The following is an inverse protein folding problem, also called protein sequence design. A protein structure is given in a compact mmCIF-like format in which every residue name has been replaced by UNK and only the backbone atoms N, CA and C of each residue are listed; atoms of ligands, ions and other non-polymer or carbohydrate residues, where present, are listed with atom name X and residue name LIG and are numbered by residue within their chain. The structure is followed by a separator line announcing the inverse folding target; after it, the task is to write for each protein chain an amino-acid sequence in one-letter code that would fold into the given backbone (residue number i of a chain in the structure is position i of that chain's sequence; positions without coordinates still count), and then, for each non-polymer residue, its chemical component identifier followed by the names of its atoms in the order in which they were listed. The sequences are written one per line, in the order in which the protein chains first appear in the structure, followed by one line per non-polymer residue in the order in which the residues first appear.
data_IF_271821343647
#
_entry.id   IF_271821343647
#
_cell.length_a   1.000
_cell.length_b   1.000
_cell.length_c   1.000
_cell.angle_alpha   90.00
_cell.angle_beta   90.00
_cell.angle_gamma   90.00
#
_symmetry.space_group_name_H-M   'P 1'
#
loop_
_entity.id
_entity.type
_entity.pdbx_description
1 polymer ?
#
# COMPACT_ATOMS: atom_id res chain seq x y z
N UNK A 1 -21.83 -1.23 7.84
CA UNK A 1 -23.00 -1.05 7.76
C UNK A 1 -23.81 -0.82 6.00
N UNK A 2 -24.48 -1.53 5.50
CA UNK A 2 -25.24 -1.21 4.14
C UNK A 2 -25.91 -0.10 4.86
N UNK A 3 -25.56 0.70 3.78
CA UNK A 3 -27.30 2.11 4.02
C UNK A 3 -28.01 1.40 3.51
N UNK A 4 -29.45 1.60 3.69
CA UNK A 4 -30.57 0.97 2.82
C UNK A 4 -30.44 1.87 1.32
N UNK A 5 -30.50 1.29 0.42
CA UNK A 5 -30.98 1.43 -0.90
C UNK A 5 -31.53 3.04 -0.87
N UNK A 6 -31.31 3.97 -1.23
CA UNK A 6 -32.23 5.33 -1.95
C UNK A 6 -33.09 4.73 -3.14
N UNK A 7 -33.96 5.21 -3.37
CA UNK A 7 -34.94 4.89 -4.43
C UNK A 7 -35.23 6.39 -5.43
N UNK A 8 -35.26 6.49 -6.80
CA UNK A 8 -35.63 7.32 -7.24
C UNK A 8 -36.84 7.94 -7.72
N UNK A 9 -37.08 8.59 -8.45
CA UNK A 9 -38.47 8.91 -8.82
C UNK A 9 -39.05 8.11 -9.83
N UNK A 10 -38.63 6.67 -10.04
CA UNK A 10 -38.92 6.05 -10.81
C UNK A 10 -39.12 4.52 -10.18
N UNK A 11 -39.09 4.41 -8.66
CA UNK A 11 -39.33 3.72 -8.06
C UNK A 11 -38.02 2.74 -7.68
N UNK A 12 -37.08 2.92 -8.54
CA UNK A 12 -35.83 1.88 -8.59
C UNK A 12 -34.45 2.28 -7.48
N UNK A 13 -34.32 1.32 -6.76
CA UNK A 13 -33.00 1.45 -6.44
C UNK A 13 -31.61 2.16 -6.46
N UNK A 14 -31.49 3.02 -5.58
CA UNK A 14 -29.80 3.94 -6.58
C UNK A 14 -29.17 3.90 -4.80
N UNK A 15 -27.84 4.35 -5.61
CA UNK A 15 -26.82 4.59 -4.36
C UNK A 15 -26.99 5.99 -3.74
N UNK A 16 -26.27 6.06 -2.54
CA UNK A 16 -26.95 7.00 -1.45
C UNK A 16 -26.38 8.35 -2.14
N UNK A 17 -26.82 9.52 -2.00
CA UNK A 17 -26.56 10.91 -2.87
C UNK A 17 -25.15 11.11 -1.79
N UNK A 18 -24.19 11.60 -3.21
CA UNK A 18 -23.42 13.04 -2.71
C UNK A 18 -23.26 14.28 -2.73
N UNK A 19 -23.75 15.15 -1.99
CA UNK A 19 -23.79 16.56 -2.22
C UNK A 19 -22.57 16.80 -1.60
N UNK A 20 -21.78 18.18 -2.51
CA UNK A 20 -20.82 18.78 -2.37
C UNK A 20 -19.27 17.66 -2.54
N UNK A 21 -19.89 16.34 -3.22
CA UNK A 21 -18.63 15.51 -3.21
C UNK A 21 -17.37 16.36 -4.57
N UNK A 22 -16.32 16.48 -4.29
CA UNK A 22 -15.43 16.89 -4.91
C UNK A 22 -13.79 16.06 -5.60
N UNK A 23 -14.01 16.36 -6.80
CA UNK A 23 -12.41 15.19 -6.88
C UNK A 23 -10.93 15.58 -6.46
N UNK A 24 -10.93 15.02 -5.66
CA UNK A 24 -9.55 15.09 -5.24
C UNK A 24 -7.91 14.88 -5.81
N UNK A 25 -7.19 16.64 -5.57
CA UNK A 25 -6.40 15.91 -6.29
C UNK A 25 -5.57 14.88 -6.72
N UNK A 26 -4.16 14.68 -8.11
CA UNK A 26 -3.24 14.31 -7.49
C UNK A 26 -2.08 14.17 -6.80
N UNK A 27 -1.72 13.40 -5.65
CA UNK A 27 -1.01 13.45 -5.14
C UNK A 27 0.56 14.27 -5.35
N UNK A 28 1.11 15.19 -4.72
CA UNK A 28 2.26 15.86 -5.18
C UNK A 28 3.54 14.81 -4.78
N UNK A 29 4.44 15.07 -5.59
CA UNK A 29 5.42 14.75 -5.43
C UNK A 29 6.46 15.24 -4.03
N UNK A 30 5.97 14.86 -2.92
CA UNK A 30 6.89 15.58 -1.50
C UNK A 30 6.61 14.50 -0.78
N UNK A 31 7.74 14.91 0.42
CA UNK A 31 7.99 14.07 1.35
C UNK A 31 6.86 13.92 2.24
N UNK A 32 7.12 12.59 2.51
CA UNK A 32 5.65 12.39 4.12
C UNK A 32 6.86 12.01 5.05
N UNK A 33 6.89 12.22 6.25
CA UNK A 33 7.69 12.08 7.18
C UNK A 33 7.24 11.41 8.64
N UNK A 34 7.49 10.11 8.61
CA UNK A 34 7.00 9.79 10.11
C UNK A 34 8.15 9.47 10.88
N UNK A 35 7.88 9.27 12.31
CA UNK A 35 8.47 8.79 13.27
C UNK A 35 9.73 7.77 12.71
N UNK A 36 9.47 6.61 11.93
CA UNK A 36 10.81 5.95 12.14
C UNK A 36 11.23 5.74 10.53
N UNK A 37 10.25 6.17 9.95
CA UNK A 37 10.54 6.45 8.01
C UNK A 37 10.30 7.66 7.05
N UNK A 38 10.76 8.02 6.45
CA UNK A 38 10.34 8.88 5.38
C UNK A 38 9.68 8.44 4.06
N UNK A 39 8.97 8.68 3.74
CA UNK A 39 8.25 7.94 2.20
C UNK A 39 8.66 9.21 1.19
N UNK A 40 9.52 9.31 0.78
CA UNK A 40 10.15 10.58 -0.50
C UNK A 40 9.82 10.02 -1.87
N UNK A 41 9.69 11.34 -2.69
CA UNK A 41 9.50 10.82 -4.53
C UNK A 41 11.35 10.12 -4.69
N UNK A 42 10.78 9.11 -5.38
CA UNK A 42 11.48 7.87 -5.49
C UNK A 42 12.67 8.68 -7.08
N UNK A 43 13.66 9.41 -6.69
CA UNK A 43 14.95 9.82 -7.66
C UNK A 43 16.00 8.90 -7.98
N UNK A 44 16.05 8.44 -9.55
CA UNK A 44 17.11 7.29 -9.79
C UNK A 44 18.58 8.15 -9.45
N UNK A 45 18.68 9.08 -9.64
CA UNK A 45 20.08 9.53 -9.29
C UNK A 45 20.62 9.27 -7.54
N UNK A 46 19.72 9.52 -6.76
CA UNK A 46 19.78 9.66 -5.30
C UNK A 46 19.65 7.99 -4.51
N UNK A 47 18.54 6.90 -5.27
CA UNK A 47 18.23 5.63 -4.86
C UNK A 47 18.49 4.75 -5.05
N UNK A 48 18.90 4.61 -6.95
CA UNK A 48 19.07 3.44 -7.78
C UNK A 48 20.53 2.94 -6.85
N UNK A 49 21.91 2.81 -6.57
CA UNK A 49 22.54 2.05 -5.98
C UNK A 49 22.25 2.01 -4.40
N UNK A 50 21.48 3.03 -3.92
CA UNK A 50 21.60 2.11 -2.09
C UNK A 50 20.55 1.51 -2.01
N UNK A 51 19.14 1.54 -3.05
CA UNK A 51 18.59 0.56 -3.15
C UNK A 51 18.70 -0.55 -3.43
N UNK A 52 19.40 -1.11 -4.54
CA UNK A 52 20.31 -1.92 -5.47
C UNK A 52 21.39 -2.82 -4.20
N UNK A 53 21.95 -1.76 -3.59
CA UNK A 53 22.64 -3.09 -2.33
C UNK A 53 21.97 -3.39 -1.50
N UNK A 54 20.86 -2.35 -0.87
CA UNK A 54 19.98 -2.86 -0.16
C UNK A 54 19.12 -4.14 -0.46
N UNK A 55 18.39 -4.51 -1.39
CA UNK A 55 17.79 -5.53 -2.27
C UNK A 55 19.16 -6.87 -2.11
N UNK A 56 20.53 -6.19 -2.24
CA UNK A 56 21.87 -7.64 -2.24
C UNK A 56 21.84 -8.25 -0.79
N UNK A 57 21.23 -7.75 0.22
CA UNK A 57 21.26 -8.57 1.63
C UNK A 57 20.15 -9.51 1.51
N UNK A 58 19.04 -9.80 0.55
CA UNK A 58 18.08 -10.54 0.45
C UNK A 58 18.52 -11.76 0.49
N UNK A 59 18.19 -12.77 0.89
CA UNK A 59 18.91 -14.26 0.95
C UNK A 59 18.70 -14.87 -0.68
N UNK A 60 17.82 -14.09 -1.25
CA UNK A 60 17.33 -14.96 -2.58
C UNK A 60 16.24 -13.65 -3.42
N UNK A 61 16.25 -14.08 -4.47
CA UNK A 61 15.16 -13.27 -5.32
C UNK A 61 13.29 -13.28 -5.39
N UNK A 62 13.08 -13.95 -3.95
CA UNK A 62 11.92 -14.37 -3.65
C UNK A 62 10.85 -13.34 -3.53
N UNK A 63 11.57 -11.69 -3.09
CA UNK A 63 10.61 -10.72 -3.04
C UNK A 63 10.39 -10.07 -4.62
N UNK A 64 10.77 -10.89 -5.78
CA UNK A 64 10.66 -10.48 -6.71
C UNK A 64 9.73 -10.94 -7.73
N UNK A 65 8.91 -11.98 -6.42
CA UNK A 65 7.89 -12.96 -7.81
C UNK A 65 6.70 -13.00 -7.99
N UNK A 66 6.17 -11.77 -7.09
CA UNK A 66 4.99 -11.37 -7.61
C UNK A 66 5.05 -9.86 -7.95
N UNK A 67 6.01 -9.41 -8.27
CA UNK A 67 6.64 -8.28 -9.06
C UNK A 67 6.25 -8.02 -10.78
N UNK A 68 5.68 -7.64 -11.43
CA UNK A 68 6.07 -7.60 -13.29
C UNK A 68 7.24 -7.54 -13.68
N UNK A 69 8.28 -6.94 -12.51
CA UNK A 69 10.04 -7.25 -13.39
C UNK A 69 10.77 -7.48 -12.27
N UNK A 70 12.03 -7.33 -12.60
CA UNK A 70 13.03 -7.80 -11.70
C UNK A 70 12.70 -9.32 -11.41
N UNK A 71 14.22 -9.70 -11.12
CA UNK A 71 15.07 -9.50 -10.18
C UNK A 71 15.92 -8.69 -11.52
N UNK A 72 16.86 -7.76 -11.19
CA UNK A 72 18.18 -7.08 -11.81
C UNK A 72 19.48 -7.56 -12.03
N UNK A 73 19.58 -8.11 -13.06
CA UNK A 73 21.22 -8.80 -12.74
C UNK A 73 22.48 -8.18 -12.48
N UNK A 74 22.22 -6.58 -12.33
CA UNK A 74 23.40 -5.41 -12.05
C UNK A 74 22.37 -3.76 -12.00
N UNK A 75 23.58 -2.97 -11.49
CA UNK A 75 22.90 -1.96 -11.14
C UNK A 75 22.39 -0.88 -12.51
N UNK A 76 23.11 -1.50 -13.79
CA UNK A 76 22.64 -0.48 -14.63
C UNK A 76 21.46 -0.84 -15.20
N UNK A 77 20.97 -2.32 -14.79
CA UNK A 77 19.77 -2.75 -15.31
C UNK A 77 18.71 -2.03 -14.69
N UNK A 78 18.95 -1.99 -12.98
CA UNK A 78 17.70 -1.70 -11.96
C UNK A 78 17.70 -0.13 -12.20
N UNK A 79 18.97 0.71 -12.58
CA UNK A 79 19.02 1.99 -12.71
C UNK A 79 18.00 2.48 -13.98
N UNK A 80 18.33 1.77 -15.30
CA UNK A 80 17.61 2.12 -16.52
C UNK A 80 16.11 1.32 -16.45
N UNK A 81 15.69 0.57 -15.35
CA UNK A 81 14.25 0.36 -15.35
C UNK A 81 13.79 1.70 -14.41
N UNK A 82 14.93 1.83 -13.15
CA UNK A 82 14.01 2.81 -12.68
C UNK A 82 13.50 4.58 -13.08
N UNK A 83 14.80 4.36 -14.30
CA UNK A 83 14.75 5.93 -14.96
C UNK A 83 13.36 5.57 -15.79
N UNK A 84 13.00 4.57 -16.37
CA UNK A 84 12.36 4.43 -17.27
C UNK A 84 10.57 4.69 -16.51
N UNK A 85 10.42 4.48 -15.11
CA UNK A 85 8.78 4.48 -14.06
C UNK A 85 9.45 5.72 -13.12
N UNK A 86 9.95 6.37 -13.22
CA UNK A 86 10.44 7.88 -12.43
C UNK A 86 9.16 9.11 -13.00
N UNK A 87 9.11 9.06 -14.65
CA UNK A 87 9.22 10.04 -15.64
C UNK A 87 7.59 10.36 -15.51
N UNK A 88 7.09 9.47 -15.24
CA UNK A 88 5.58 9.39 -15.42
C UNK A 88 4.36 9.71 -13.77
N UNK A 89 2.86 10.21 -14.27
CA UNK A 89 2.74 11.04 -12.81
C UNK A 89 1.53 9.49 -12.23
N UNK A 90 1.26 8.25 -13.12
CA UNK A 90 0.72 7.02 -12.79
C UNK A 90 1.30 5.34 -13.60
N UNK A 91 2.30 4.99 -12.73
CA UNK A 91 2.38 5.24 -11.33
C UNK A 91 3.78 6.41 -10.89
N UNK A 92 2.99 6.72 -9.49
CA UNK A 92 3.94 7.18 -8.67
C UNK A 92 4.52 7.06 -7.79
N UNK A 93 6.07 6.90 -7.98
CA UNK A 93 7.09 5.76 -7.13
C UNK A 93 7.73 6.76 -5.38
N UNK A 94 7.79 6.16 -4.92
CA UNK A 94 8.37 6.51 -3.45
C UNK A 94 9.36 5.71 -2.80
N UNK A 95 10.69 6.46 -2.43
CA UNK A 95 11.33 5.69 -1.64
C UNK A 95 11.20 5.61 -0.18
N UNK A 96 11.32 4.58 0.37
CA UNK A 96 11.21 4.47 1.59
C UNK A 96 12.44 4.64 2.31
N UNK A 97 12.87 5.84 3.05
CA UNK A 97 14.15 5.90 3.90
C UNK A 97 14.20 5.63 5.18
N UNK A 98 14.99 4.80 5.59
CA UNK A 98 15.67 5.07 6.85
C UNK A 98 15.62 6.37 7.75
N UNK A 99 15.52 7.15 8.16
CA UNK A 99 15.82 8.32 8.78
C UNK A 99 16.76 8.86 9.32
N UNK A 100 17.21 7.58 10.49
CA UNK A 100 18.57 7.32 11.37
C UNK A 100 19.93 7.17 10.36
N UNK A 101 19.72 6.16 8.96
CA UNK A 101 21.05 6.33 8.39
C UNK A 101 21.11 6.82 6.94
N UNK A 102 19.74 7.91 6.76
CA UNK A 102 19.57 8.72 5.47
C UNK A 102 19.33 7.65 4.10
N UNK A 103 19.57 6.04 4.46
CA UNK A 103 19.30 5.32 3.38
C UNK A 103 17.95 4.81 2.66
N UNK A 104 17.45 4.31 1.72
CA UNK A 104 16.49 4.21 1.03
C UNK A 104 16.77 2.89 1.27
N UNK A 105 15.27 2.05 2.07
CA UNK A 105 15.19 0.68 1.97
C UNK A 105 13.90 0.05 1.77
N UNK A 106 13.26 0.64 0.88
CA UNK A 106 12.14 -0.16 0.29
C UNK A 106 11.79 0.97 -0.84
N UNK A 107 10.79 0.56 -1.66
CA UNK A 107 10.16 1.05 -2.95
C UNK A 107 9.00 0.87 -2.43
N UNK A 108 7.58 1.71 -2.54
CA UNK A 108 5.93 2.03 -2.82
C UNK A 108 6.17 2.93 -3.88
N UNK A 109 4.44 2.78 -4.21
CA UNK A 109 3.81 3.60 -5.23
C UNK A 109 2.51 4.01 -4.49
N UNK A 110 1.74 5.18 -5.12
CA UNK A 110 -0.11 5.24 -5.69
C UNK A 110 0.44 4.86 -7.32
N UNK A 111 -0.84 4.02 -7.85
CA UNK A 111 -1.29 3.94 -8.90
C UNK A 111 -2.59 3.70 -8.91
N UNK A 112 -3.14 3.58 -10.21
CA UNK A 112 -4.53 3.86 -10.75
C UNK A 112 -5.28 4.82 -10.17
N UNK A 113 -4.27 6.21 -10.34
CA UNK A 113 -4.74 7.50 -9.45
C UNK A 113 -6.30 7.68 -10.28
N UNK A 114 -7.08 7.52 -9.69
CA UNK A 114 -8.73 8.16 -10.53
C UNK A 114 -9.24 9.21 -9.95
N UNK A 115 -8.91 10.10 -9.95
CA UNK A 115 -10.13 11.64 -9.22
C UNK A 115 -11.31 11.24 -9.40
N UNK A 116 -11.15 10.88 -10.52
CA UNK A 116 -12.94 10.84 -11.28
C UNK A 116 -13.72 10.28 -10.24
N UNK A 117 -13.29 8.82 -9.96
CA UNK A 117 -14.10 7.88 -9.24
C UNK A 117 -13.49 8.42 -7.45
N UNK A 118 -12.57 9.00 -7.55
CA UNK A 118 -11.89 9.14 -5.80
C UNK A 118 -10.93 8.00 -5.36
N UNK A 119 -10.18 7.02 -6.11
CA UNK A 119 -9.82 5.73 -5.86
C UNK A 119 -8.10 6.61 -6.19
N UNK A 120 -7.42 5.72 -5.20
CA UNK A 120 -6.20 5.42 -5.55
C UNK A 120 -5.89 3.79 -5.33
N UNK A 121 -4.94 3.29 -5.97
CA UNK A 121 -4.24 2.13 -5.32
C UNK A 121 -2.66 2.10 -4.85
N UNK A 122 -1.96 1.71 -3.52
CA UNK A 122 -0.82 1.52 -3.51
C UNK A 122 -0.50 0.51 -3.55
N UNK A 123 0.65 0.53 -4.53
CA UNK A 123 1.32 -1.29 -5.01
C UNK A 123 2.63 -0.80 -5.38
N UNK A 124 3.40 -1.68 -6.27
CA UNK A 124 4.83 -1.93 -6.50
C UNK A 124 5.52 -1.98 -5.09
N UNK A 125 5.28 -2.85 -4.04
CA UNK A 125 5.36 -2.70 -2.60
C UNK A 125 6.81 -3.43 -3.07
N UNK A 126 7.85 -2.88 -3.08
CA UNK A 126 9.38 -3.96 -2.62
C UNK A 126 9.94 -3.36 -1.33
N UNK A 127 10.59 -4.31 -0.41
CA UNK A 127 11.14 -3.93 1.21
C UNK A 127 12.17 -4.88 0.68
N UNK A 128 13.66 -4.56 0.97
CA UNK A 128 14.57 -5.22 1.66
C UNK A 128 14.24 -5.75 2.86
N UNK A 129 15.28 -6.69 2.85
CA UNK A 129 15.56 -7.41 4.15
C UNK A 129 15.23 -6.51 5.54
N UNK A 130 16.01 -4.81 5.33
CA UNK A 130 16.24 -4.10 6.24
C UNK A 130 14.87 -3.83 6.72
N UNK A 131 13.96 -3.56 5.87
CA UNK A 131 12.23 -2.60 6.25
C UNK A 131 11.32 -3.88 6.33
N UNK A 132 11.42 -5.23 5.96
CA UNK A 132 10.61 -5.98 6.39
C UNK A 132 10.31 -6.17 7.41
N UNK A 133 8.90 -6.60 8.45
CA UNK A 133 8.56 -6.89 9.41
C UNK A 133 9.08 -5.74 10.41
N UNK A 134 9.46 -4.40 9.95
CA UNK A 134 9.72 -3.67 11.12
C UNK A 134 8.80 -2.35 11.13
N UNK A 135 8.35 -1.69 12.13
CA UNK A 135 7.74 -0.48 12.43
C UNK A 135 7.97 0.51 11.24
N UNK A 136 8.97 1.11 10.82
CA UNK A 136 9.03 1.22 9.34
C UNK A 136 8.17 1.42 8.37
N UNK A 137 8.65 -0.16 7.89
CA UNK A 137 7.40 -0.59 7.18
C UNK A 137 6.01 -0.84 7.05
N UNK A 138 5.55 -0.45 8.78
CA UNK A 138 4.41 -0.62 8.82
C UNK A 138 3.89 0.96 8.49
N UNK A 139 4.56 1.81 9.36
CA UNK A 139 4.11 2.85 9.35
C UNK A 139 4.42 4.33 7.69
N UNK A 140 5.02 3.32 6.86
CA UNK A 140 5.53 3.89 5.66
C UNK A 140 3.66 3.74 4.70
N UNK A 141 3.47 2.34 5.10
CA UNK A 141 2.16 2.43 4.62
C UNK A 141 1.21 2.83 5.21
N UNK A 142 0.14 2.90 6.63
CA UNK A 142 -0.29 3.97 7.63
C UNK A 142 0.01 5.59 6.81
N UNK A 143 0.78 5.85 6.37
CA UNK A 143 1.69 7.24 6.03
C UNK A 143 0.92 7.65 4.65
N UNK A 144 1.05 6.84 3.87
CA UNK A 144 0.44 6.75 2.57
C UNK A 144 -0.87 6.50 2.12
N UNK A 145 -1.62 6.28 3.71
CA UNK A 145 -3.10 6.03 3.73
C UNK A 145 -3.38 7.15 3.99
N UNK A 146 -3.22 7.96 4.81
CA UNK A 146 -3.30 8.67 5.38
C UNK A 146 -3.20 9.89 4.63
N UNK A 147 -2.19 10.09 3.96
CA UNK A 147 -2.00 11.41 2.68
C UNK A 147 -3.57 10.97 1.69
N UNK A 148 -3.43 9.66 1.48
CA UNK A 148 -4.37 9.69 0.41
C UNK A 148 -5.68 10.27 0.81
N UNK A 149 -6.11 9.67 2.32
CA UNK A 149 -7.21 10.31 2.55
C UNK A 149 -7.74 11.86 3.02
N UNK A 150 -6.33 12.55 3.48
CA UNK A 150 -6.03 13.58 3.71
C UNK A 150 -5.97 14.57 2.57
N UNK A 151 -5.91 13.97 1.14
CA UNK A 151 -6.50 14.49 -0.28
C UNK A 151 -7.73 14.43 -0.36
N UNK A 152 -8.38 13.83 0.04
CA UNK A 152 -10.23 13.90 -0.34
C UNK A 152 -10.65 12.14 -1.34
N UNK A 153 -9.34 10.94 -1.20
CA UNK A 153 -9.53 10.26 -1.95
C UNK A 153 -10.86 9.79 -0.87
N UNK A 154 -11.60 9.29 -1.43
CA UNK A 154 -13.12 8.19 -1.12
C UNK A 154 -12.40 6.41 -0.57
N UNK A 155 -11.86 6.08 -1.45
CA UNK A 155 -10.82 5.07 -2.02
C UNK A 155 -9.70 4.16 -1.72
N UNK A 156 -9.08 4.19 -0.81
CA UNK A 156 -7.89 3.28 -0.82
C UNK A 156 -8.08 1.61 -1.60
N UNK A 157 -6.87 1.54 -2.20
CA UNK A 157 -6.78 0.43 -2.92
C UNK A 157 -5.42 -0.59 -2.27
N UNK A 158 -5.77 -1.78 -2.46
CA UNK A 158 -4.82 -2.89 -2.30
C UNK A 158 -4.75 -4.15 -3.46
N UNK A 159 -3.47 -4.28 -4.22
CA UNK A 159 -4.34 -5.65 -4.79
C UNK A 159 -3.10 -6.49 -5.07
N UNK A 160 -3.14 -7.26 -4.92
CA UNK A 160 -2.19 -8.49 -5.24
C UNK A 160 -2.11 -9.91 -5.90
N UNK A 161 -1.05 -10.72 -6.37
CA UNK A 161 -1.79 -11.85 -6.77
C UNK A 161 -2.27 -12.91 -5.57
N UNK A 162 -3.44 -13.31 -5.86
CA UNK A 162 -3.82 -14.46 -4.89
C UNK A 162 -3.38 -15.16 -4.38
N UNK A 163 -1.58 -15.45 -4.56
CA UNK A 163 -1.19 -16.57 -4.16
C UNK A 163 -0.33 -15.76 -3.06
N UNK A 164 0.24 -14.50 -3.23
CA UNK A 164 1.01 -13.60 -2.84
C UNK A 164 0.16 -13.62 -1.18
N UNK A 165 0.55 -14.76 -0.45
CA UNK A 165 -0.23 -15.15 1.20
C UNK A 165 0.54 -14.10 2.11
N UNK A 166 1.78 -13.39 1.84
CA UNK A 166 2.20 -12.45 3.03
C UNK A 166 1.49 -10.99 2.54
N UNK A 167 1.27 -10.54 1.01
CA UNK A 167 0.67 -9.47 1.04
C UNK A 167 -0.93 -9.45 1.04
N UNK A 168 -1.76 -10.38 0.85
CA UNK A 168 -2.65 -10.90 1.85
C UNK A 168 -2.75 -10.67 2.94
N UNK A 169 -1.83 -10.71 3.84
CA UNK A 169 -2.34 -10.96 5.15
C UNK A 169 -1.41 -9.52 5.83
N UNK A 170 -0.95 -8.60 4.99
CA UNK A 170 -0.40 -7.07 5.27
C UNK A 170 -1.37 -6.33 5.14
N UNK A 171 -2.62 -6.62 3.58
CA UNK A 171 -3.77 -6.12 3.64
C UNK A 171 -4.66 -5.91 4.52
N UNK A 172 -5.07 -7.06 5.57
CA UNK A 172 -5.76 -7.29 6.19
C UNK A 172 -5.17 -6.74 7.65
N UNK A 173 -3.89 -6.88 7.85
CA UNK A 173 -3.24 -6.19 9.18
C UNK A 173 -3.62 -5.02 9.11
N UNK A 174 -3.40 -4.04 7.90
CA UNK A 174 -3.95 -2.80 7.33
C UNK A 174 -5.15 -2.66 7.88
N UNK A 175 -6.30 -3.33 7.82
CA UNK A 175 -7.45 -2.78 8.14
C UNK A 175 -8.06 -2.76 6.84
N UNK A 176 -7.37 -2.95 5.74
CA UNK A 176 -7.84 -3.12 4.30
C UNK A 176 -9.31 -4.67 4.20
N UNK A 177 -10.27 -4.31 3.97
CA UNK A 177 -11.16 -5.62 3.63
C UNK A 177 -11.21 -6.38 2.67
N UNK A 178 -11.20 -7.59 2.39
CA UNK A 178 -11.03 -8.52 1.43
C UNK A 178 -12.77 -8.18 0.35
N UNK A 179 -12.24 -7.52 -0.14
CA UNK A 179 -13.43 -7.81 -1.74
C UNK A 179 -13.56 -9.44 -2.51
N UNK A 180 -13.08 -9.64 -3.05
CA UNK A 180 -13.21 -10.44 -3.66
C UNK A 180 -11.41 -11.13 -4.46
N UNK A 181 -11.70 -12.45 -5.63
CA UNK A 181 -10.24 -12.27 -6.88
C UNK A 181 -11.18 -11.84 -7.85
N UNK A 182 -10.80 -11.73 -8.73
CA UNK A 182 -10.65 -11.80 -10.12
C UNK A 182 -9.62 -12.71 -11.04
N UNK A 183 -10.92 -13.51 -11.27
CA UNK A 183 -10.03 -14.59 -11.90
C UNK A 183 -9.13 -14.48 -13.68
N UNK A 184 -8.23 -14.68 -13.79
CA UNK A 184 -7.53 -14.57 -15.09
C UNK A 184 -7.20 -12.88 -15.42
N UNK A 185 -7.03 -12.35 -14.21
CA UNK A 185 -6.90 -11.03 -14.50
C UNK A 185 -5.99 -10.64 -15.24
N UNK A 186 -4.64 -11.19 -15.27
CA UNK A 186 -3.64 -10.21 -16.24
C UNK A 186 -2.32 -12.09 -16.48
N UNK A 187 -2.23 -11.84 -16.94
CA UNK A 187 -0.38 -12.08 -17.41
C UNK A 187 0.96 -11.31 -16.72
N UNK A 188 1.52 -12.13 -15.84
CA UNK A 188 2.74 -11.75 -15.31
C UNK A 188 4.14 -12.27 -15.42
N UNK A 189 4.95 -12.67 -15.90
CA UNK A 189 6.27 -13.18 -16.04
C UNK A 189 5.73 -14.67 -17.06
N UNK A 190 4.92 -14.29 -17.83
CA UNK A 190 4.35 -15.78 -18.86
C UNK A 190 3.09 -16.32 -17.95
N UNK A 191 3.12 -16.29 -16.70
CA UNK A 191 1.85 -17.08 -16.18
C UNK A 191 0.68 -16.21 -15.55
N UNK A 192 -0.51 -17.04 -15.57
CA UNK A 192 -1.27 -16.75 -15.33
C UNK A 192 -1.53 -15.86 -13.33
N UNK A 193 -2.41 -15.07 -13.13
CA UNK A 193 -2.11 -14.28 -12.60
C UNK A 193 -4.04 -14.00 -12.46
N UNK A 194 -4.34 -14.43 -11.06
CA UNK A 194 -5.87 -14.17 -10.44
C UNK A 194 -5.11 -13.15 -9.24
N UNK A 195 -5.99 -11.90 -9.37
CA UNK A 195 -5.85 -10.97 -8.43
C UNK A 195 -6.74 -10.88 -7.16
N UNK A 196 -6.24 -11.16 -6.06
CA UNK A 196 -7.22 -10.40 -4.83
C UNK A 196 -7.23 -9.00 -4.53
N UNK A 197 -8.06 -8.33 -4.12
CA UNK A 197 -8.60 -7.06 -4.30
C UNK A 197 -8.66 -6.83 -2.62
N UNK A 198 -8.10 -5.52 -2.26
CA UNK A 198 -8.60 -5.22 -1.31
C UNK A 198 -8.51 -3.94 -1.28
N UNK A 199 -9.54 -3.18 -0.11
CA UNK A 199 -9.98 -1.63 0.01
C UNK A 199 -10.29 -1.24 1.42
N UNK A 200 -10.00 -0.34 1.92
CA UNK A 200 -10.77 0.57 2.87
C UNK A 200 -11.30 2.53 2.33
N UNK A 201 -12.56 2.68 2.84
CA UNK A 201 -13.27 3.71 2.33
C UNK A 201 -13.35 4.99 3.23
N UNK A 202 -13.83 6.11 3.10
CA UNK A 202 -13.47 7.20 3.50
C UNK A 202 -14.27 6.99 4.82
N UNK A 203 -15.46 6.01 5.04
CA UNK A 203 -16.33 5.45 6.20
C UNK A 203 -15.44 4.98 6.94
N UNK A 204 -14.57 3.84 6.34
CA UNK A 204 -13.95 2.92 7.50
C UNK A 204 -12.16 3.93 8.04
N UNK A 205 -12.19 5.18 7.28
CA UNK A 205 -11.37 5.92 7.81
C UNK A 205 -11.03 6.54 8.88
N UNK A 206 -12.23 6.99 10.11
CA UNK A 206 -12.24 7.51 10.64
C UNK A 206 -11.43 6.43 12.00
N UNK A 207 -12.23 5.38 11.85
CA UNK A 207 -12.08 4.16 13.03
C UNK A 207 -10.18 3.72 12.60
N UNK A 208 -9.80 3.39 11.59
CA UNK A 208 -8.72 2.97 10.90
C UNK A 208 -8.01 4.20 11.64
N UNK A 209 -8.06 5.28 11.26
CA UNK A 209 -6.98 6.36 11.74
C UNK A 209 -6.70 6.26 13.32
N UNK A 210 -8.05 5.95 14.18
CA UNK A 210 -7.36 5.96 15.49
C UNK A 210 -6.68 4.78 16.12
N UNK A 211 -7.28 3.84 15.15
CA UNK A 211 -6.26 2.81 15.81
C UNK A 211 -4.73 2.71 14.83
N UNK A 212 -4.77 3.02 14.24
CA UNK A 212 -3.34 3.98 13.63
C UNK A 212 -2.45 4.89 14.83
N UNK A 213 -3.14 5.36 15.26
CA UNK A 213 -2.59 6.94 16.45
C UNK A 213 -2.53 6.33 17.11
N UNK A 214 -3.34 4.82 18.00
CA UNK A 214 -3.18 3.93 18.74
C UNK A 214 -1.92 3.04 19.10
N UNK A 215 -1.39 2.41 17.09
CA UNK A 215 -0.22 1.92 17.45
C UNK A 215 0.84 1.96 17.28
N UNK A 216 0.93 3.62 16.58
CA UNK A 216 2.09 4.40 16.45
C UNK A 216 2.25 5.27 17.74
N UNK A 217 1.99 5.00 18.33
CA UNK A 217 1.86 5.84 19.84
C UNK A 217 3.42 4.90 20.36
N UNK A 218 4.56 6.15 21.01
CA UNK A 218 5.47 5.53 21.63
C UNK A 218 5.46 4.42 22.64
N UNK A 219 4.47 4.79 23.56
CA UNK A 219 4.30 4.08 24.64
C UNK A 219 3.29 2.61 24.36
N UNK A 220 3.22 2.31 23.35
CA UNK A 220 3.27 1.04 22.52
C UNK A 220 4.39 -0.01 21.85
N UNK A 221 5.15 0.84 22.34
CA UNK A 221 6.48 -0.21 22.08
C UNK A 221 7.05 -0.06 23.56
N UNK A 222 8.18 -1.15 23.76
CA UNK A 222 9.03 -1.51 24.71
C UNK A 222 10.50 -0.88 24.24
N UNK A 223 11.59 -0.82 25.29
CA UNK A 223 12.70 -0.51 25.26
C UNK A 223 13.22 -1.17 24.56
N UNK A 224 13.15 -2.25 23.73
CA UNK A 224 13.95 -3.23 22.53
C UNK A 224 13.00 -3.17 20.93
N UNK A 225 12.15 -2.09 21.30
CA UNK A 225 11.07 -1.61 20.20
C UNK A 225 10.00 -2.74 20.09
N UNK A 226 9.91 -3.36 20.78
CA UNK A 226 8.68 -4.56 20.54
C UNK A 226 7.58 -4.08 20.73
N UNK A 227 6.13 -3.95 20.05
CA UNK A 227 4.65 -3.46 20.05
C UNK A 227 3.99 -4.48 21.03
N UNK A 228 3.58 -3.93 22.03
CA UNK A 228 2.75 -4.78 23.44
C UNK A 228 1.20 -4.44 22.49
N UNK A 229 0.42 -3.49 21.75
CA UNK A 229 -0.60 -3.97 21.04
C UNK A 229 -0.31 -4.36 19.66
N UNK A 230 -0.60 -5.60 18.96
CA UNK A 230 -0.39 -5.59 17.65
C UNK A 230 -1.24 -5.11 16.75
N UNK A 231 -0.95 -4.12 15.61
CA UNK A 231 -2.03 -3.35 14.77
C UNK A 231 -2.92 -4.36 14.38
N UNK A 232 -2.83 -5.69 13.73
CA UNK A 232 -3.98 -7.07 13.19
C UNK A 232 -4.62 -6.85 14.52
N UNK A 233 -4.86 -6.44 16.19
CA UNK A 233 -5.58 -6.79 17.26
C UNK A 233 -6.49 -5.32 16.90
N UNK A 234 -6.03 -4.06 16.42
CA UNK A 234 -6.76 -2.82 16.36
C UNK A 234 -7.59 -2.96 15.51
N UNK A 235 -7.16 -3.20 13.98
CA UNK A 235 -7.31 -3.59 12.41
C UNK A 235 -8.96 -4.26 12.50
N UNK A 236 -8.62 -5.49 12.80
CA UNK A 236 -9.25 -6.87 12.56
C UNK A 236 -10.69 -6.85 12.88
N UNK A 237 -11.40 -6.17 14.27
CA UNK A 237 -13.06 -5.72 14.31
C UNK A 237 -13.21 -4.93 13.16
N UNK A 238 -12.24 -4.00 12.73
CA UNK A 238 -12.77 -2.74 11.79
C UNK A 238 -13.36 -3.37 10.37
N UNK A 239 -12.46 -4.32 10.08
CA UNK A 239 -13.24 -5.20 8.89
C UNK A 239 -14.10 -5.47 8.55
N UNK A 240 -14.35 -4.93 7.38
CA UNK A 240 -16.37 -4.98 6.54
C UNK A 240 -16.21 -6.40 6.49
N UNK A 241 -15.19 -6.96 5.68
CA UNK A 241 -14.96 -8.80 5.48
C UNK A 241 -13.83 -9.09 5.35
N UNK A 242 -13.69 -10.01 6.37
CA UNK A 242 -12.42 -10.99 5.87
C UNK A 242 -11.99 -11.59 4.87
N UNK A 243 -10.59 -12.18 4.84
CA UNK A 243 -10.24 -13.25 3.46
C UNK A 243 -10.10 -14.26 4.06
N UNK A 244 -11.57 -15.15 3.92
CA UNK A 244 -11.56 -16.57 4.24
C UNK A 244 -11.14 -17.76 2.91
N UNK A 245 -10.54 -17.23 1.84
CA UNK A 245 -9.78 -17.87 1.00
C UNK A 245 -8.58 -18.66 2.00
N UNK A 246 -8.79 -20.18 1.95
CA UNK A 246 -6.96 -20.79 2.19
C UNK A 246 -6.43 -20.48 1.75
N UNK A 247 -5.52 -20.19 2.26
CA UNK A 247 -3.60 -19.98 1.94
C UNK A 247 -3.35 -21.35 1.53
N UNK A 248 -3.76 -21.78 -0.41
CA UNK A 248 -2.80 -22.52 -0.55
C UNK A 248 -2.03 -22.76 -0.46
N UNK A 249 -1.30 -24.15 0.21
CA UNK A 249 -0.55 -24.48 0.07
C UNK A 249 0.80 -24.42 -0.74
#
# INVERSE_FOLDING_TARGET
MSEDPHVNELGQPVGFPMPGWRRPPRPPREPIAGRWCRVEPLEPARHAEPLFAAYGLDRDARGWTYLPYGPFADLAGYRAWMDAITGGDDPLFFAIVDPASGRPVGVASYLRIDPAAGSIEVGHLRFSALLQRTAAATEAMILMMRNAFALGYRRYEWKCDALNAPSRAAALRLGLSFEGVFRHAVVVKGRNRDTAWFAATDRDWPALSAAFDRWLDPENFDPDGRQRVRLGALTAPLLVRADSSPARA
#
